data_IF_171417303596
#
_entry.id   IF_171417303596
#
_cell.length_a   1.000
_cell.length_b   1.000
_cell.length_c   1.000
_cell.angle_alpha   90.00
_cell.angle_beta   90.00
_cell.angle_gamma   90.00
#
_symmetry.space_group_name_H-M   'P 1'
#
loop_
_entity.id
_entity.type
_entity.pdbx_description
1 polymer ?
#
# COMPACT_ATOMS: atom_id res chain seq x y z
N UNK A 1 -12.28 -36.37 -16.53
CA UNK A 1 -11.47 -35.56 -15.67
C UNK A 1 -11.99 -34.00 -15.61
N UNK A 2 -12.14 -33.44 -14.10
CA UNK A 2 -12.80 -32.21 -13.89
C UNK A 2 -11.63 -31.40 -13.27
N UNK A 3 -11.25 -30.15 -14.56
CA UNK A 3 -10.51 -29.45 -14.50
C UNK A 3 -11.06 -28.56 -13.09
N UNK A 4 -10.41 -28.94 -11.66
CA UNK A 4 -9.99 -28.02 -10.59
C UNK A 4 -9.88 -26.87 -11.02
N UNK A 5 -10.79 -25.82 -11.08
CA UNK A 5 -10.47 -24.45 -10.92
C UNK A 5 -9.93 -24.29 -9.49
N UNK A 6 -8.32 -24.47 -8.87
CA UNK A 6 -8.21 -23.67 -7.81
C UNK A 6 -8.74 -22.30 -7.84
N UNK A 7 -10.05 -21.55 -7.54
CA UNK A 7 -10.32 -20.14 -6.93
C UNK A 7 -9.37 -20.33 -5.38
N UNK A 8 -8.18 -18.93 -5.57
CA UNK A 8 -7.63 -18.56 -4.56
C UNK A 8 -8.70 -18.33 -3.97
N UNK A 9 -9.04 -18.64 -2.67
CA UNK A 9 -9.69 -18.19 -1.61
C UNK A 9 -8.90 -17.20 -0.61
N UNK A 10 -8.82 -16.06 -1.35
CA UNK A 10 -7.59 -15.02 -1.10
C UNK A 10 -8.63 -14.43 -0.39
N UNK A 11 -8.79 -13.48 0.59
CA UNK A 11 -9.24 -12.42 1.41
C UNK A 11 -9.57 -11.07 1.34
N UNK A 12 -8.67 -10.78 0.20
CA UNK A 12 -8.70 -9.81 -0.65
C UNK A 12 -8.55 -10.05 -2.00
N UNK A 13 -9.42 -8.98 -2.73
CA UNK A 13 -9.60 -8.57 -4.50
C UNK A 13 -8.47 -8.51 -4.98
N UNK A 14 -7.98 -9.46 -5.98
CA UNK A 14 -6.41 -8.77 -6.91
C UNK A 14 -7.51 -8.17 -8.49
N UNK A 15 -7.38 -7.09 -8.07
CA UNK A 15 -7.54 -6.21 -9.73
C UNK A 15 -7.10 -6.52 -10.43
N UNK A 16 -7.17 -6.52 -12.00
CA UNK A 16 -5.82 -5.94 -13.36
C UNK A 16 -6.42 -4.66 -13.72
N UNK A 17 -5.83 -3.59 -13.38
CA UNK A 17 -5.97 -1.99 -14.08
C UNK A 17 -5.31 -1.26 -13.47
N UNK A 18 -5.86 0.02 -13.66
CA UNK A 18 -4.41 1.26 -12.69
C UNK A 18 -5.81 1.29 -11.53
N UNK A 19 -4.95 1.70 -10.27
CA UNK A 19 -5.78 2.11 -9.33
C UNK A 19 -6.17 3.71 -9.14
N UNK A 20 -5.21 4.42 -9.81
CA UNK A 20 -5.63 5.77 -10.15
C UNK A 20 -6.92 5.76 -11.07
N UNK A 21 -7.47 5.21 -12.05
CA UNK A 21 -8.58 5.14 -12.31
C UNK A 21 -9.75 5.14 -11.45
N UNK A 22 -9.86 4.14 -10.64
CA UNK A 22 -10.74 3.63 -9.06
C UNK A 22 -10.92 4.81 -8.79
N UNK A 23 -9.58 5.75 -7.85
CA UNK A 23 -10.09 6.35 -6.67
C UNK A 23 -10.49 7.58 -8.17
N UNK A 24 -10.27 7.92 -8.80
CA UNK A 24 -11.31 9.02 -9.44
C UNK A 24 -12.28 8.70 -9.92
N UNK A 25 -12.98 7.61 -10.01
CA UNK A 25 -14.14 7.08 -9.62
C UNK A 25 -14.87 6.89 -8.80
N UNK A 26 -14.26 6.80 -7.50
CA UNK A 26 -14.63 6.37 -6.23
C UNK A 26 -15.68 7.13 -5.30
N UNK A 27 -16.91 7.42 -5.34
CA UNK A 27 -17.39 8.73 -4.77
C UNK A 27 -18.09 8.09 -3.23
N UNK A 28 -18.11 6.85 -2.69
CA UNK A 28 -18.54 6.30 -1.84
C UNK A 28 -18.11 5.76 -0.17
N UNK A 29 -16.44 5.88 -0.56
CA UNK A 29 -15.93 5.81 1.11
C UNK A 29 -14.74 6.20 0.77
N UNK A 30 -13.86 6.59 2.25
CA UNK A 30 -12.40 6.55 2.22
C UNK A 30 -11.85 6.08 1.74
N UNK A 31 -10.86 6.44 1.39
CA UNK A 31 -9.71 5.17 0.51
C UNK A 31 -8.44 5.34 1.18
N UNK A 32 -7.57 4.27 1.47
CA UNK A 32 -6.30 3.93 2.19
C UNK A 32 -5.58 3.84 1.32
N UNK A 33 -4.65 4.14 0.92
CA UNK A 33 -3.34 3.96 0.23
C UNK A 33 -2.30 3.51 0.72
N UNK A 34 -2.01 2.15 0.90
CA UNK A 34 -0.72 1.49 1.47
C UNK A 34 0.40 1.33 -0.06
N UNK A 35 1.60 2.07 0.17
CA UNK A 35 2.67 1.53 -0.64
C UNK A 35 4.13 1.51 0.26
N UNK A 36 4.89 0.81 -0.96
CA UNK A 36 6.27 1.13 -0.27
C UNK A 36 7.06 2.14 -0.67
N UNK A 37 8.19 2.75 0.28
CA UNK A 37 8.52 4.05 -0.26
C UNK A 37 9.98 3.19 0.71
N UNK A 38 11.34 3.81 0.01
CA UNK A 38 12.59 3.72 0.45
C UNK A 38 12.92 4.71 1.46
N UNK A 39 14.66 4.39 2.33
CA UNK A 39 14.86 4.88 3.64
C UNK A 39 15.74 6.31 3.33
N UNK A 40 16.18 6.48 1.51
CA UNK A 40 16.84 7.11 1.17
C UNK A 40 16.18 8.31 0.57
N UNK A 41 14.74 8.78 1.13
CA UNK A 41 14.14 9.74 0.74
C UNK A 41 13.47 9.81 -0.62
N UNK A 42 14.25 9.10 -1.73
CA UNK A 42 13.53 9.41 -3.02
C UNK A 42 12.21 8.54 -3.20
N UNK A 43 11.71 9.42 -4.55
CA UNK A 43 10.41 8.88 -4.72
C UNK A 43 10.16 8.89 -5.55
N UNK A 44 11.11 8.77 -7.29
CA UNK A 44 11.02 8.70 -8.05
C UNK A 44 10.52 7.52 -9.13
N UNK A 45 10.48 6.59 -8.37
CA UNK A 45 10.68 5.27 -8.86
C UNK A 45 9.37 4.41 -8.74
N UNK A 46 9.04 3.20 -9.59
CA UNK A 46 7.96 2.37 -9.32
C UNK A 46 6.49 3.53 -9.36
N UNK A 47 5.48 2.24 -8.19
CA UNK A 47 4.32 2.98 -7.74
C UNK A 47 4.59 4.65 -7.14
N UNK A 48 5.70 5.03 -6.74
CA UNK A 48 5.86 6.34 -6.13
C UNK A 48 6.06 7.07 -7.34
N UNK A 49 6.53 6.79 -8.34
CA UNK A 49 6.39 8.09 -9.22
C UNK A 49 5.06 7.96 -9.88
N UNK A 50 4.08 7.28 -9.68
CA UNK A 50 2.55 7.13 -10.53
C UNK A 50 1.69 8.26 -9.54
N UNK A 51 2.06 7.78 -7.86
CA UNK A 51 1.77 8.62 -6.98
C UNK A 51 2.28 10.19 -7.00
N UNK A 52 3.58 10.63 -7.94
CA UNK A 52 3.66 11.39 -7.62
C UNK A 52 2.94 12.59 -8.95
N UNK A 53 2.62 11.65 -10.03
CA UNK A 53 1.93 12.44 -11.29
C UNK A 53 0.83 12.48 -10.61
N UNK A 54 -0.02 11.94 -9.92
CA UNK A 54 -1.69 11.85 -9.55
C UNK A 54 -1.62 12.94 -8.63
N UNK A 55 -0.87 12.78 -7.32
CA UNK A 55 -1.20 13.58 -6.01
C UNK A 55 0.27 14.19 -5.49
N UNK A 56 1.15 15.01 -6.63
CA UNK A 56 2.37 15.46 -6.10
C UNK A 56 2.86 15.79 -4.32
N UNK A 57 1.36 16.06 -4.05
CA UNK A 57 1.45 16.69 -2.23
C UNK A 57 1.78 15.46 -1.94
N UNK A 58 1.41 14.15 -2.28
CA UNK A 58 2.58 13.00 -1.48
C UNK A 58 3.65 13.25 -1.21
N UNK A 59 5.08 13.13 -2.70
CA UNK A 59 6.09 13.33 -2.47
C UNK A 59 6.42 14.60 -1.74
N UNK A 60 5.86 15.64 -2.09
CA UNK A 60 6.21 17.18 -1.16
C UNK A 60 6.08 16.86 0.28
N UNK A 61 5.55 16.12 1.08
CA UNK A 61 5.36 15.49 2.06
C UNK A 61 6.50 14.86 2.35
N UNK A 62 6.74 13.65 1.57
CA UNK A 62 7.85 12.38 1.80
C UNK A 62 8.77 13.24 2.15
N UNK A 63 9.31 13.85 0.87
CA UNK A 63 10.61 15.06 0.79
C UNK A 63 10.79 16.39 2.17
N UNK A 64 9.93 16.29 3.35
CA UNK A 64 9.76 17.24 4.20
C UNK A 64 10.31 16.33 5.87
N UNK A 65 10.40 14.93 5.58
CA UNK A 65 10.83 14.03 6.73
C UNK A 65 12.17 14.72 6.49
N UNK A 66 12.36 14.67 8.25
CA UNK A 66 14.16 14.73 8.68
C UNK A 66 14.75 13.45 8.39
N UNK A 67 13.85 12.11 9.10
CA UNK A 67 14.35 10.81 8.84
C UNK A 67 13.13 10.05 8.21
N UNK A 68 14.06 9.13 8.08
CA UNK A 68 13.38 7.93 6.48
C UNK A 68 13.60 6.54 7.36
N UNK A 69 13.01 6.37 8.55
CA UNK A 69 13.37 5.30 9.40
C UNK A 69 12.63 3.66 9.10
N UNK A 70 13.12 2.82 8.77
CA UNK A 70 12.37 1.63 8.68
C UNK A 70 11.67 0.91 9.35
N UNK A 71 10.77 0.90 9.29
CA UNK A 71 9.22 0.18 10.00
C UNK A 71 8.64 1.53 10.17
N UNK A 72 8.42 2.61 9.82
CA UNK A 72 7.78 3.65 10.27
C UNK A 72 6.85 4.28 9.25
N UNK A 73 5.96 4.88 9.72
CA UNK A 73 5.12 4.86 8.26
C UNK A 73 4.18 6.52 8.06
N UNK A 74 4.45 7.27 7.37
CA UNK A 74 3.73 8.44 7.10
C UNK A 74 2.34 8.21 6.42
N UNK A 75 1.58 8.83 6.75
CA UNK A 75 0.53 8.72 6.97
C UNK A 75 0.06 10.37 6.40
N UNK A 76 -0.74 10.69 5.16
CA UNK A 76 -1.43 12.14 4.20
C UNK A 76 -2.56 12.09 3.72
N UNK A 77 -3.59 12.61 4.22
CA UNK A 77 -4.65 12.72 3.72
C UNK A 77 -4.74 13.77 3.49
N UNK A 78 -5.78 13.42 2.25
CA UNK A 78 -6.20 14.22 1.21
C UNK A 78 -7.77 14.50 1.38
N UNK A 79 -8.52 15.43 1.49
CA UNK A 79 -9.76 15.43 1.34
C UNK A 79 -9.89 15.38 -0.57
N UNK A 80 -10.83 14.64 -0.43
CA UNK A 80 -11.48 14.00 -2.07
C UNK A 80 -12.47 14.82 -2.61
N UNK A 81 -13.19 15.36 -1.39
CA UNK A 81 -14.96 16.15 -1.47
C UNK A 81 -15.42 15.23 -0.73
N UNK A 82 -17.12 15.59 -1.17
CA UNK A 82 -18.31 15.21 0.13
C UNK A 82 -17.79 14.36 1.18
N UNK A 83 -17.42 14.75 2.10
CA UNK A 83 -16.83 14.52 3.24
C UNK A 83 -16.13 12.82 3.09
N UNK A 84 -15.42 12.62 2.31
CA UNK A 84 -14.20 11.61 1.88
C UNK A 84 -12.91 12.03 2.21
N UNK A 85 -12.04 11.25 2.02
CA UNK A 85 -11.10 11.38 2.20
C UNK A 85 -10.21 10.09 1.62
N UNK A 86 -8.70 10.82 0.86
CA UNK A 86 -7.78 9.57 0.76
C UNK A 86 -6.56 9.75 1.21
N UNK A 87 -6.07 8.62 1.94
CA UNK A 87 -4.99 8.59 2.80
C UNK A 87 -3.91 7.58 2.73
N UNK A 88 -2.91 8.31 1.72
CA UNK A 88 -1.77 7.76 1.53
C UNK A 88 -0.83 7.28 2.76
N UNK A 89 -0.30 6.48 2.68
CA UNK A 89 0.52 5.71 3.66
C UNK A 89 1.94 4.96 2.92
N UNK A 90 2.99 6.13 3.00
CA UNK A 90 4.43 5.72 3.42
C UNK A 90 4.66 5.30 3.71
N UNK A 91 5.04 3.59 3.61
CA UNK A 91 5.56 2.68 4.29
C UNK A 91 6.96 2.53 3.91
N UNK A 92 7.75 3.15 5.12
CA UNK A 92 9.02 3.05 5.03
C UNK A 92 9.73 1.49 4.90
N UNK A 93 9.43 0.64 4.24
CA UNK A 93 10.13 -0.85 4.43
C UNK A 93 11.11 -0.96 3.11
N UNK A 94 11.65 -0.27 2.59
CA UNK A 94 12.83 -0.61 1.60
C UNK A 94 14.04 -0.10 2.13
N UNK A 95 15.13 -0.75 2.39
CA UNK A 95 16.05 -0.16 2.78
C UNK A 95 17.11 -0.29 1.56
N UNK A 96 17.47 1.30 0.76
CA UNK A 96 18.15 1.55 -0.12
C UNK A 96 19.59 1.63 0.18
N UNK A 97 19.92 1.84 1.55
CA UNK A 97 20.54 2.77 1.84
C UNK A 97 22.21 1.69 2.03
N UNK A 98 22.53 0.33 1.67
CA UNK A 98 22.93 -0.73 2.06
C UNK A 98 24.16 -0.65 0.86
N UNK A 99 25.83 -0.77 1.82
CA UNK A 99 26.51 -0.71 0.85
C UNK A 99 26.87 -2.28 0.21
N UNK A 100 26.29 -3.19 0.46
CA UNK A 100 26.22 -4.97 0.29
C UNK A 100 24.96 -4.66 -0.52
N UNK A 101 25.32 -5.32 -1.36
CA UNK A 101 24.54 -5.94 -2.54
C UNK A 101 23.32 -7.07 -1.44
N UNK A 102 22.23 -6.94 -1.42
CA UNK A 102 21.59 -7.40 -0.38
C UNK A 102 20.58 -7.71 -1.89
N UNK A 103 20.41 -9.03 -1.84
CA UNK A 103 19.60 -9.90 -2.59
C UNK A 103 18.27 -9.45 -3.11
N UNK A 104 17.56 -8.98 -1.63
CA UNK A 104 16.60 -8.09 -1.73
C UNK A 104 16.53 -6.50 -0.59
N UNK A 105 16.21 -5.88 -1.07
CA UNK A 105 15.91 -4.16 -0.74
C UNK A 105 15.00 -4.31 0.24
N UNK A 106 13.72 -4.91 0.03
CA UNK A 106 12.21 -4.77 0.96
C UNK A 106 12.71 -5.30 2.25
N UNK A 107 12.44 -4.70 3.65
CA UNK A 107 12.48 -5.36 4.95
C UNK A 107 11.78 -6.09 5.20
N UNK A 108 11.22 -7.06 5.40
CA UNK A 108 10.17 -8.01 5.57
C UNK A 108 9.17 -7.78 7.21
N UNK A 109 10.36 -7.28 8.11
CA UNK A 109 10.26 -7.24 9.69
C UNK A 109 9.81 -5.66 9.37
N UNK A 110 10.43 -4.78 8.60
CA UNK A 110 10.01 -3.06 8.85
C UNK A 110 8.48 -3.17 7.67
N UNK A 111 8.18 -4.12 6.92
CA UNK A 111 6.97 -4.23 6.13
C UNK A 111 5.72 -4.28 6.98
N UNK A 112 6.03 -5.85 8.19
CA UNK A 112 5.44 -5.87 9.10
C UNK A 112 4.79 -5.14 10.12
N UNK A 113 5.71 -4.64 10.49
CA UNK A 113 5.62 -3.37 11.58
C UNK A 113 4.85 -1.99 10.61
N UNK A 114 5.14 -1.86 9.43
CA UNK A 114 4.05 -0.99 9.02
C UNK A 114 2.96 -1.02 8.76
N UNK A 115 2.78 -2.35 7.90
CA UNK A 115 1.31 -3.02 8.00
C UNK A 115 0.97 -2.35 9.24
N UNK A 116 1.09 -3.18 10.29
CA UNK A 116 0.46 -3.19 11.51
C UNK A 116 -0.20 -1.79 12.50
N UNK A 117 0.88 -0.83 11.95
CA UNK A 117 1.15 0.71 11.99
C UNK A 117 -0.61 1.25 11.04
N UNK A 118 -0.78 0.76 9.81
CA UNK A 118 -2.09 0.80 9.13
C UNK A 118 -3.13 0.28 9.87
N UNK A 119 -3.21 -1.05 10.31
CA UNK A 119 -3.97 -1.49 11.33
C UNK A 119 -4.24 -0.53 12.20
N UNK A 120 -3.49 0.00 13.05
CA UNK A 120 -3.14 0.92 14.47
C UNK A 120 -3.92 2.00 14.04
N UNK A 121 -3.58 3.21 12.60
CA UNK A 121 -4.23 4.24 12.33
C UNK A 121 -6.11 3.94 11.92
N UNK A 122 -5.99 2.48 11.38
CA UNK A 122 -7.56 2.42 10.81
C UNK A 122 -7.92 2.37 12.47
N UNK A 123 -8.28 1.82 13.39
CA UNK A 123 -8.67 1.38 14.65
C UNK A 123 -8.33 2.66 15.70
N UNK A 124 -7.56 3.49 15.22
CA UNK A 124 -8.26 4.77 15.84
C UNK A 124 -9.02 5.76 15.35
N UNK A 125 -9.16 5.89 14.04
CA UNK A 125 -9.95 6.52 13.01
C UNK A 125 -11.25 6.40 12.34
N UNK A 126 -11.47 4.99 12.71
CA UNK A 126 -12.95 4.08 12.17
C UNK A 126 -13.10 3.58 13.21
N UNK A 127 -14.61 3.21 13.77
CA UNK A 127 -15.48 2.78 14.46
C UNK A 127 -15.72 1.60 13.95
N UNK A 128 -15.77 0.40 14.51
CA UNK A 128 -16.64 -1.09 14.43
C UNK A 128 -17.54 -0.71 13.59
N UNK A 129 -18.57 0.21 13.67
CA UNK A 129 -19.51 0.47 12.84
C UNK A 129 -18.99 1.07 12.01
N UNK A 130 -18.24 1.59 11.08
CA UNK A 130 -17.66 2.32 10.26
C UNK A 130 -16.90 1.08 9.20
N UNK A 131 -16.96 -0.16 9.45
CA UNK A 131 -15.92 -0.91 8.42
C UNK A 131 -16.01 -0.76 7.22
N UNK A 132 -17.79 -0.41 6.39
CA UNK A 132 -18.24 0.06 4.77
C UNK A 132 -17.73 1.44 4.89
N UNK A 133 -16.99 2.50 5.70
CA UNK A 133 -16.45 3.92 5.35
C UNK A 133 -15.35 4.20 4.86
N UNK A 134 -14.45 3.09 4.74
CA UNK A 134 -13.23 2.87 4.50
C UNK A 134 -12.82 1.81 3.49
N UNK A 135 -12.02 1.67 2.46
CA UNK A 135 -11.62 1.04 1.55
C UNK A 135 -9.90 0.75 1.99
N UNK A 136 -9.19 -0.40 1.93
CA UNK A 136 -7.89 -0.63 1.56
C UNK A 136 -8.01 -0.67 0.11
N UNK A 137 -7.05 0.20 -0.97
CA UNK A 137 -6.18 0.03 -2.25
C UNK A 137 -5.11 -0.13 -2.29
N UNK A 138 -4.66 -0.79 -2.63
CA UNK A 138 -3.20 -0.90 -2.59
C UNK A 138 -2.35 -1.74 -4.10
N UNK A 139 -0.94 -1.24 -4.61
CA UNK A 139 -0.60 -1.46 -5.21
C UNK A 139 0.01 -3.03 -5.11
N UNK A 140 0.35 -4.05 -5.89
CA UNK A 140 0.77 -4.82 -5.68
C UNK A 140 2.42 -4.85 -5.35
N UNK A 141 2.54 -4.13 -3.81
CA UNK A 141 4.07 -3.77 -3.96
C UNK A 141 5.47 -4.65 -3.36
N UNK A 142 6.20 -4.43 -3.07
CA UNK A 142 7.15 -4.84 -2.56
C UNK A 142 7.35 -5.77 -3.42
N UNK A 143 6.97 -6.04 -4.61
CA UNK A 143 7.68 -7.19 -5.50
C UNK A 143 8.24 -6.46 -6.61
N UNK A 144 8.25 -5.06 -7.42
CA UNK A 144 9.49 -5.04 -8.44
C UNK A 144 10.58 -5.06 -7.60
N UNK A 145 11.46 -3.58 -8.33
CA UNK A 145 12.98 -3.29 -8.17
C UNK A 145 13.23 -4.01 -6.36
N UNK A 146 12.19 -3.61 -5.29
CA UNK A 146 12.24 -3.79 -4.03
C UNK A 146 12.52 -5.88 -3.67
N UNK A 147 12.45 -6.77 -4.78
CA UNK A 147 12.41 -7.44 -4.96
C UNK A 147 11.68 -8.83 -3.63
N UNK A 148 10.81 -8.38 -3.47
CA UNK A 148 9.97 -9.43 -2.29
C UNK A 148 9.68 -10.20 -3.16
N UNK A 149 9.05 -11.20 -2.22
CA UNK A 149 8.14 -12.66 -2.46
C UNK A 149 6.32 -11.95 -2.72
N UNK A 150 6.10 -12.37 -4.00
CA UNK A 150 4.79 -11.96 -3.71
C UNK A 150 3.93 -12.72 -2.49
N UNK A 151 4.18 -14.26 -2.96
CA UNK A 151 3.25 -15.12 -2.12
C UNK A 151 3.25 -14.94 -0.50
N UNK A 152 4.61 -14.59 -0.27
CA UNK A 152 5.08 -14.10 1.09
C UNK A 152 4.11 -12.90 1.49
N UNK A 153 4.02 -11.64 0.98
CA UNK A 153 3.45 -10.48 1.06
C UNK A 153 1.77 -10.61 1.09
N UNK A 154 1.27 -11.49 0.30
CA UNK A 154 0.24 -11.85 0.25
C UNK A 154 -0.41 -12.89 1.61
N UNK A 155 0.19 -13.10 2.16
CA UNK A 155 -0.21 -14.38 3.45
C UNK A 155 -0.11 -13.28 4.26
N UNK A 156 1.20 -11.51 4.46
CA UNK A 156 0.89 -10.80 5.30
C UNK A 156 -0.85 -9.74 5.08
N UNK A 157 -1.03 -9.59 4.04
CA UNK A 157 -2.48 -9.32 3.60
C UNK A 157 -3.16 -9.27 4.38
N UNK A 158 -3.31 -11.00 4.35
CA UNK A 158 -4.62 -11.92 4.70
C UNK A 158 -4.35 -11.79 6.21
N UNK A 159 -2.85 -12.34 7.10
CA UNK A 159 -2.37 -12.13 8.19
C UNK A 159 -3.20 -10.69 9.10
N UNK A 160 -2.53 -9.79 8.50
CA UNK A 160 -2.47 -8.35 8.74
C UNK A 160 -4.02 -7.28 8.64
N UNK A 161 -4.44 -7.44 7.38
CA UNK A 161 -5.98 -6.94 7.16
C UNK A 161 -6.99 -7.51 6.65
N UNK A 162 -7.09 -8.86 6.99
CA UNK A 162 -8.04 -9.86 6.55
C UNK A 162 -9.43 -9.41 6.88
N UNK A 163 -9.29 -8.69 7.76
CA UNK A 163 -10.47 -8.24 8.35
C UNK A 163 -11.32 -7.26 7.51
N UNK A 164 -10.67 -6.58 6.89
CA UNK A 164 -10.95 -5.17 6.12
C UNK A 164 -11.23 -5.51 4.32
N UNK A 165 -12.08 -4.72 4.26
CA UNK A 165 -12.29 -4.75 2.18
C UNK A 165 -10.92 -4.25 1.72
N UNK A 166 -10.05 -5.72 1.12
CA UNK A 166 -8.69 -4.86 0.40
C UNK A 166 -8.72 -5.48 -1.08
N UNK A 167 -8.35 -4.19 -2.00
CA UNK A 167 -8.27 -4.61 -2.88
C UNK A 167 -6.60 -4.42 -3.49
N UNK A 168 -6.04 -5.30 -4.18
CA UNK A 168 -4.75 -4.99 -4.62
C UNK A 168 -4.55 -4.98 -5.97
N UNK A 169 -4.09 -3.77 -6.44
CA UNK A 169 -4.16 -3.45 -8.15
C UNK A 169 -2.51 -4.68 -8.75
N UNK A 170 -2.79 -4.96 -9.79
CA UNK A 170 -1.37 -5.56 -10.79
C UNK A 170 -1.63 -4.78 -12.03
N UNK A 171 -0.70 -4.33 -12.70
CA UNK A 171 -0.58 -4.09 -13.94
C UNK A 171 -1.46 -4.73 -14.90
N UNK A 172 -2.07 -4.44 -16.08
CA UNK A 172 -2.58 -5.71 -17.22
C UNK A 172 -1.72 -6.77 -17.63
N UNK A 173 -1.99 -7.58 -17.49
CA UNK A 173 -1.45 -8.36 -18.15
C UNK A 173 -1.35 -8.55 -20.04
N UNK A 174 -0.35 -7.92 -19.87
CA UNK A 174 -0.11 -7.92 -21.79
C UNK A 174 -0.47 -9.10 -22.44
#
# INVERSE_FOLDING_TARGET
>A
MKNANLQNDTTYRLVFGDLFDFVKKNTSSDIIIPHVVNNSGSFNSGFASAVEKHFPIVKANYELMTLYKLGEDQFIKIDAGNKRSIVFVNMIAQNSNTKKRLRRQLNYFSLVKCMAGVNHYIKNNYSEFDANKFEIHAPKFGCGTSGGNWNFISDLIEDIWGEYSVCVYSPKRI
#
